data_IF_450287003225
#
_entry.id   IF_450287003225
#
_cell.length_a   1.000
_cell.length_b   1.000
_cell.length_c   1.000
_cell.angle_alpha   90.00
_cell.angle_beta   90.00
_cell.angle_gamma   90.00
#
_symmetry.space_group_name_H-M   'P 1'
#
loop_
_entity.id
_entity.type
_entity.pdbx_description
1 polymer ?
#
# COMPACT_ATOMS: atom_id res chain seq x y z
N UNK A 1 -35.80 -30.34 -36.07
CA UNK A 1 -35.24 -30.35 -34.32
C UNK A 1 -33.65 -30.19 -34.37
N UNK A 2 -32.83 -30.32 -35.44
CA UNK A 2 -31.72 -30.29 -36.17
C UNK A 2 -31.28 -28.69 -34.93
N UNK A 3 -31.82 -28.03 -36.24
CA UNK A 3 -31.53 -26.68 -36.32
C UNK A 3 -31.33 -25.71 -35.15
N UNK A 4 -32.26 -25.94 -34.07
CA UNK A 4 -32.84 -25.12 -33.10
C UNK A 4 -31.42 -25.47 -31.96
N UNK A 5 -30.85 -26.72 -31.88
CA UNK A 5 -30.09 -27.04 -31.04
C UNK A 5 -28.67 -26.35 -31.71
N UNK A 6 -28.62 -25.76 -32.82
CA UNK A 6 -27.42 -25.54 -33.34
C UNK A 6 -27.25 -24.13 -33.18
N UNK A 7 -28.49 -23.17 -33.14
CA UNK A 7 -28.99 -22.16 -32.82
C UNK A 7 -28.53 -21.57 -30.90
N UNK A 8 -29.16 -22.28 -30.62
CA UNK A 8 -28.33 -22.38 -29.09
C UNK A 8 -27.21 -22.60 -28.87
N UNK A 9 -26.52 -23.22 -29.46
CA UNK A 9 -25.23 -23.77 -28.97
C UNK A 9 -24.31 -22.12 -29.71
N UNK A 10 -24.58 -21.60 -30.83
CA UNK A 10 -23.98 -20.15 -31.66
C UNK A 10 -24.44 -19.13 -30.75
N UNK A 11 -25.43 -18.93 -30.09
CA UNK A 11 -26.04 -18.14 -28.89
C UNK A 11 -24.90 -18.27 -27.48
N UNK A 12 -24.98 -19.46 -26.78
CA UNK A 12 -23.68 -19.68 -26.08
C UNK A 12 -22.77 -19.35 -26.21
N UNK A 13 -22.14 -19.68 -27.45
CA UNK A 13 -20.73 -18.80 -27.57
C UNK A 13 -20.16 -18.07 -27.54
N UNK A 14 -21.15 -17.19 -28.49
CA UNK A 14 -21.38 -15.52 -28.47
C UNK A 14 -21.64 -15.11 -27.35
N UNK A 15 -21.58 -15.73 -26.45
CA UNK A 15 -22.09 -15.12 -25.20
C UNK A 15 -20.79 -15.63 -24.12
N UNK A 16 -20.23 -16.77 -24.45
CA UNK A 16 -19.26 -16.95 -23.87
C UNK A 16 -17.81 -16.15 -24.22
N UNK A 17 -17.82 -16.20 -25.43
CA UNK A 17 -16.66 -14.74 -25.95
C UNK A 17 -16.91 -12.96 -25.64
N UNK A 18 -18.13 -13.15 -26.08
CA UNK A 18 -18.55 -11.39 -25.01
C UNK A 18 -18.00 -11.34 -23.69
N UNK A 19 -18.54 -12.92 -22.98
CA UNK A 19 -18.16 -12.30 -20.89
C UNK A 19 -16.72 -12.28 -21.27
N UNK A 20 -15.77 -13.15 -22.00
CA UNK A 20 -14.18 -13.14 -21.81
C UNK A 20 -13.32 -11.47 -22.06
N UNK A 21 -14.13 -11.17 -23.00
CA UNK A 21 -14.03 -9.48 -23.21
C UNK A 21 -14.05 -8.60 -22.23
N UNK A 22 -15.06 -8.87 -21.68
CA UNK A 22 -15.65 -8.02 -20.33
C UNK A 22 -14.30 -7.90 -19.39
N UNK A 23 -13.67 -9.12 -18.95
CA UNK A 23 -12.62 -8.91 -18.04
C UNK A 23 -11.69 -9.13 -18.39
N UNK A 24 -11.14 -8.63 -19.66
CA UNK A 24 -9.89 -8.54 -19.83
C UNK A 24 -9.83 -6.85 -19.76
N UNK A 25 -11.00 -6.30 -19.93
CA UNK A 25 -10.95 -4.31 -19.98
C UNK A 25 -11.33 -4.35 -18.18
N UNK A 26 -11.12 -4.51 -17.60
CA UNK A 26 -11.25 -4.48 -15.84
C UNK A 26 -9.71 -4.24 -15.38
N UNK A 27 -8.31 -4.56 -16.20
CA UNK A 27 -7.10 -4.68 -15.57
C UNK A 27 -6.31 -3.59 -16.10
N UNK A 28 -6.93 -2.48 -16.63
CA UNK A 28 -6.04 -1.36 -17.15
C UNK A 28 -6.10 -0.03 -16.31
N UNK A 29 -6.37 -0.19 -15.28
CA UNK A 29 -6.32 0.87 -14.30
C UNK A 29 -4.25 0.64 -14.22
N UNK A 30 -3.82 1.67 -14.73
CA UNK A 30 -2.38 1.59 -14.49
C UNK A 30 -2.41 2.12 -13.16
N UNK A 31 -2.18 0.94 -12.60
CA UNK A 31 -1.68 1.52 -11.26
C UNK A 31 -0.32 2.43 -11.02
N UNK A 32 -0.30 3.42 -11.30
CA UNK A 32 0.62 4.20 -10.86
C UNK A 32 1.50 4.10 -9.73
N UNK A 33 2.85 4.07 -9.69
CA UNK A 33 3.52 3.28 -8.84
C UNK A 33 3.55 4.78 -7.84
N UNK A 34 3.23 4.13 -6.43
CA UNK A 34 3.63 5.20 -5.29
C UNK A 34 4.44 5.87 -5.27
N UNK A 35 4.52 6.68 -4.75
CA UNK A 35 5.24 8.13 -4.31
C UNK A 35 5.86 7.69 -2.91
N UNK A 36 6.55 7.17 -2.78
CA UNK A 36 7.55 7.04 -1.79
C UNK A 36 8.09 7.62 -1.22
N UNK A 37 7.80 8.73 0.17
CA UNK A 37 8.44 9.37 1.18
C UNK A 37 9.43 9.00 2.02
N UNK A 38 10.82 9.26 2.78
CA UNK A 38 11.01 9.08 3.83
C UNK A 38 11.87 9.94 4.49
N UNK A 39 11.34 10.40 5.63
CA UNK A 39 11.27 11.62 6.62
C UNK A 39 12.31 10.80 7.31
N UNK A 40 13.43 11.83 8.13
CA UNK A 40 14.34 10.66 8.83
C UNK A 40 14.85 11.88 9.50
N UNK A 41 14.77 12.23 11.04
CA UNK A 41 15.10 12.84 11.81
C UNK A 41 16.66 12.58 12.62
N UNK A 42 17.55 13.50 12.77
CA UNK A 42 18.75 13.09 13.04
C UNK A 42 18.36 13.16 14.97
N UNK A 43 19.20 12.48 15.46
CA UNK A 43 19.40 12.28 16.78
C UNK A 43 18.13 12.01 17.23
N UNK A 44 17.09 11.75 17.00
CA UNK A 44 15.88 11.62 17.40
C UNK A 44 15.59 10.27 18.34
N UNK A 45 15.81 10.07 19.98
CA UNK A 45 15.23 9.22 20.74
C UNK A 45 14.48 8.69 20.45
N UNK A 46 13.77 7.37 21.09
CA UNK A 46 12.73 6.93 21.32
C UNK A 46 11.41 7.55 22.29
N UNK A 47 11.57 7.91 23.23
CA UNK A 47 11.03 9.21 23.89
C UNK A 47 11.01 10.20 23.56
N UNK A 48 11.35 11.20 22.33
CA UNK A 48 11.59 12.24 21.74
C UNK A 48 9.97 12.06 20.88
N UNK A 49 8.79 11.92 21.22
CA UNK A 49 7.60 11.73 20.36
C UNK A 49 6.18 12.08 21.37
N UNK A 50 5.46 12.72 21.14
CA UNK A 50 4.33 12.79 21.63
C UNK A 50 3.43 11.55 21.39
N UNK A 51 3.78 10.39 20.50
CA UNK A 51 3.23 9.23 20.45
C UNK A 51 3.63 8.39 21.13
N UNK A 52 4.49 8.53 21.59
CA UNK A 52 5.76 7.56 22.37
C UNK A 52 5.57 8.15 23.89
N UNK A 53 4.78 8.71 24.37
CA UNK A 53 3.78 9.43 25.86
C UNK A 53 5.29 10.75 26.33
N UNK A 54 5.83 11.17 25.59
CA UNK A 54 6.82 12.60 25.83
C UNK A 54 5.70 13.72 26.44
N UNK A 55 6.46 13.73 27.75
CA UNK A 55 5.08 14.99 29.14
C UNK A 55 5.13 16.00 28.81
N UNK A 56 5.96 16.71 27.01
CA UNK A 56 6.27 18.39 26.98
C UNK A 56 6.24 18.79 25.69
N UNK A 57 7.15 17.87 24.61
CA UNK A 57 7.67 17.65 22.96
C UNK A 57 6.03 17.50 22.71
N UNK A 58 5.64 18.16 21.72
CA UNK A 58 4.40 18.07 21.14
C UNK A 58 4.49 17.46 19.46
N UNK A 59 4.37 16.73 19.15
CA UNK A 59 4.51 16.58 17.41
C UNK A 59 3.11 15.89 16.74
N UNK A 60 1.82 16.74 16.59
CA UNK A 60 0.81 16.75 16.26
C UNK A 60 0.50 15.88 15.19
N UNK A 61 1.65 16.29 13.89
CA UNK A 61 1.41 15.32 13.08
C UNK A 61 2.26 14.28 13.09
N UNK A 62 3.48 14.11 13.92
CA UNK A 62 3.21 12.36 13.83
C UNK A 62 2.29 11.85 14.26
N UNK A 63 1.99 12.34 15.97
CA UNK A 63 1.21 11.75 16.39
C UNK A 63 -0.24 10.93 15.91
N UNK A 64 -0.75 11.97 14.82
CA UNK A 64 -1.99 12.13 13.87
C UNK A 64 -1.72 10.41 12.42
N UNK A 65 -0.29 10.86 12.67
CA UNK A 65 0.26 9.49 11.59
C UNK A 65 0.20 8.53 12.08
N UNK A 66 0.73 8.60 13.51
CA UNK A 66 0.59 6.97 14.26
C UNK A 66 -0.82 6.35 14.56
N UNK A 67 -1.46 7.02 14.10
CA UNK A 67 -2.92 6.72 14.43
C UNK A 67 -3.39 5.63 13.55
N UNK A 68 -3.19 6.51 12.22
CA UNK A 68 -3.51 5.74 10.53
C UNK A 68 -2.01 4.87 10.14
N UNK A 69 -1.24 4.46 11.15
CA UNK A 69 0.10 4.03 10.65
C UNK A 69 0.67 2.62 11.19
N UNK A 70 1.27 2.29 10.69
CA UNK A 70 2.03 1.28 11.02
C UNK A 70 3.37 1.38 12.29
N UNK A 71 2.86 1.58 13.52
CA UNK A 71 4.01 1.81 14.04
C UNK A 71 4.83 0.64 14.95
N UNK A 72 6.28 0.75 14.64
CA UNK A 72 7.29 -0.46 14.92
C UNK A 72 7.51 -0.12 16.31
N UNK A 73 7.20 -0.52 17.45
CA UNK A 73 7.74 -0.70 18.86
C UNK A 73 9.05 -0.99 19.16
N UNK A 74 9.33 -1.67 18.29
CA UNK A 74 11.01 -1.89 18.57
C UNK A 74 11.85 -2.09 16.97
N UNK A 75 12.06 -0.92 16.90
CA UNK A 75 13.01 -0.77 15.73
C UNK A 75 14.05 -0.25 15.90
N UNK A 76 15.66 -0.95 15.68
CA UNK A 76 16.77 -0.49 16.47
C UNK A 76 18.02 -0.25 15.29
N UNK A 77 18.83 1.49 15.47
CA UNK A 77 19.31 2.18 14.62
C UNK A 77 20.09 0.51 14.58
N UNK A 78 21.22 0.91 13.06
CA UNK A 78 22.37 -0.16 12.61
C UNK A 78 23.33 0.10 13.72
N UNK A 79 23.64 1.84 14.21
CA UNK A 79 24.38 1.80 15.03
C UNK A 79 24.35 2.50 15.59
N UNK A 80 24.84 3.52 16.89
CA UNK A 80 24.61 4.59 17.70
C UNK A 80 25.58 6.08 17.43
N UNK A 81 25.37 6.06 15.96
CA UNK A 81 26.23 7.11 14.86
C UNK A 81 25.59 7.28 13.76
N UNK A 82 25.30 8.49 13.52
CA UNK A 82 24.60 9.16 12.14
C UNK A 82 25.02 8.25 10.88
N UNK A 83 26.42 8.38 10.91
CA UNK A 83 26.72 8.01 9.33
C UNK A 83 26.37 6.56 9.28
N UNK A 84 26.75 5.59 10.17
CA UNK A 84 26.71 4.72 9.58
C UNK A 84 25.14 3.93 9.13
N UNK A 85 24.33 4.84 10.50
CA UNK A 85 23.07 5.09 10.60
C UNK A 85 22.15 5.04 9.36
N UNK A 86 22.87 6.11 8.76
CA UNK A 86 22.27 6.28 6.74
C UNK A 86 22.85 5.72 5.84
N UNK A 87 23.73 4.49 6.22
CA UNK A 87 24.50 4.23 5.16
C UNK A 87 23.68 2.50 4.75
N UNK A 88 23.24 2.11 6.22
CA UNK A 88 22.76 0.76 6.38
C UNK A 88 21.48 0.58 5.67
#
# INVERSE_FOLDING_TARGET
MRMRRVFLAAMGAVFYLAATEVSFAANAATSEKPNIILVMADDQGWGDTGYNGHPFVKTPELDAMAEDAFVFDRFYAGAPVCSPTRAS
#
